data_IF_717865822034
#
_entry.id   IF_717865822034
#
_cell.length_a   1.000
_cell.length_b   1.000
_cell.length_c   1.000
_cell.angle_alpha   90.00
_cell.angle_beta   90.00
_cell.angle_gamma   90.00
#
_symmetry.space_group_name_H-M   'P 1'
#
loop_
_entity.id
_entity.type
_entity.pdbx_description
1 polymer ?
#
# COMPACT_ATOMS: atom_id res chain seq x y z
N UNK A 1 -10.03 12.79 34.80
CA UNK A 1 -10.23 11.95 33.37
C UNK A 1 -10.38 13.53 32.23
N UNK A 2 -9.48 13.13 31.01
CA UNK A 2 -9.00 13.49 29.94
C UNK A 2 -9.80 13.19 29.21
N UNK A 3 -10.32 13.81 28.32
CA UNK A 3 -11.14 13.75 27.31
C UNK A 3 -11.09 12.95 26.35
N UNK A 4 -10.62 11.95 25.44
CA UNK A 4 -9.91 11.29 24.55
C UNK A 4 -10.57 11.06 23.02
N UNK A 5 -11.27 12.23 22.91
CA UNK A 5 -12.32 12.73 21.63
C UNK A 5 -12.05 13.61 20.72
N UNK A 6 -10.99 13.99 20.41
CA UNK A 6 -10.42 14.84 19.45
C UNK A 6 -9.45 14.07 18.24
N UNK A 7 -9.93 13.22 17.96
CA UNK A 7 -9.41 12.32 16.74
C UNK A 7 -9.97 13.34 15.86
N UNK A 8 -8.94 14.19 14.99
CA UNK A 8 -9.54 15.30 14.31
C UNK A 8 -10.14 14.58 12.49
N UNK A 9 -11.00 15.08 12.37
CA UNK A 9 -11.80 14.71 11.21
C UNK A 9 -11.58 15.85 10.40
N UNK A 10 -10.35 15.97 9.87
CA UNK A 10 -9.85 17.00 8.79
C UNK A 10 -10.91 16.65 7.96
N UNK A 11 -11.67 17.28 7.53
CA UNK A 11 -12.04 17.53 5.83
C UNK A 11 -10.64 17.88 5.34
N UNK A 12 -10.72 17.32 4.14
CA UNK A 12 -9.95 17.86 3.12
C UNK A 12 -9.94 19.13 2.90
N UNK A 13 -8.94 20.22 3.04
CA UNK A 13 -9.22 21.34 2.63
C UNK A 13 -9.01 21.48 1.06
N UNK A 14 -10.64 21.73 0.51
CA UNK A 14 -10.84 21.90 -0.84
C UNK A 14 -11.02 23.02 -1.32
N UNK A 15 -10.15 24.47 -0.80
CA UNK A 15 -10.06 25.55 -1.02
C UNK A 15 -9.05 25.47 -1.80
N UNK A 16 -8.26 26.46 -2.89
CA UNK A 16 -7.07 27.31 -3.50
C UNK A 16 -6.43 27.62 -2.50
N UNK A 17 -5.39 27.37 -2.34
CA UNK A 17 -3.84 27.70 -0.98
C UNK A 17 -2.66 28.96 -1.75
N UNK A 18 -3.93 29.96 -2.42
CA UNK A 18 -2.96 30.79 -2.92
C UNK A 18 -1.23 31.21 -2.58
N UNK A 19 -1.37 30.90 -0.76
CA UNK A 19 -0.14 31.05 0.04
C UNK A 19 0.99 30.48 -0.26
N UNK A 20 0.61 29.48 -0.49
CA UNK A 20 1.69 28.07 -0.64
C UNK A 20 2.40 28.50 -2.36
N UNK A 21 1.41 28.90 -3.22
CA UNK A 21 1.77 28.91 -4.74
C UNK A 21 2.50 30.04 -4.95
N UNK A 22 2.57 31.27 -3.74
CA UNK A 22 3.15 32.77 -4.06
C UNK A 22 4.37 32.07 -3.31
N UNK A 23 4.48 31.71 -2.10
CA UNK A 23 5.81 31.01 -1.54
C UNK A 23 6.79 29.91 -1.88
N UNK A 24 5.98 29.23 -2.71
CA UNK A 24 7.07 28.21 -3.49
C UNK A 24 7.87 29.08 -4.77
N UNK A 25 7.24 29.85 -5.35
CA UNK A 25 7.51 30.90 -6.57
C UNK A 25 8.36 31.87 -5.65
N UNK A 26 8.79 32.42 -4.72
CA UNK A 26 9.35 33.28 -3.69
C UNK A 26 10.57 32.39 -4.00
N UNK A 27 10.49 31.48 -3.02
CA UNK A 27 11.71 30.45 -3.04
C UNK A 27 12.43 30.43 -3.86
N UNK A 28 12.06 29.97 -5.33
CA UNK A 28 12.73 29.46 -6.26
C UNK A 28 13.03 30.52 -6.71
N UNK A 29 13.14 32.21 -6.24
CA UNK A 29 12.81 33.25 -7.53
C UNK A 29 12.39 33.11 -8.67
N UNK A 30 11.31 32.60 -8.57
CA UNK A 30 10.47 32.89 -9.69
C UNK A 30 8.86 33.42 -10.32
N UNK A 31 9.07 34.67 -11.06
CA UNK A 31 8.43 35.63 -11.06
C UNK A 31 6.93 34.75 -11.72
N UNK A 32 5.57 35.42 -11.52
CA UNK A 32 4.24 34.76 -12.01
C UNK A 32 4.81 35.08 -13.67
N UNK A 33 4.85 36.09 -14.58
CA UNK A 33 5.11 36.11 -15.87
C UNK A 33 6.20 35.08 -16.11
N UNK A 34 6.82 34.90 -15.78
CA UNK A 34 8.32 34.07 -16.27
C UNK A 34 7.48 32.41 -16.32
N UNK A 35 7.08 32.24 -14.95
CA UNK A 35 6.24 30.67 -15.13
C UNK A 35 5.56 30.71 -16.37
N UNK A 36 4.24 32.14 -16.27
CA UNK A 36 3.31 32.02 -17.68
C UNK A 36 4.19 31.25 -19.03
N UNK A 37 5.16 31.96 -19.13
CA UNK A 37 6.08 31.93 -20.09
C UNK A 37 6.49 30.68 -20.16
N UNK A 38 7.07 29.71 -19.12
CA UNK A 38 7.71 28.54 -19.04
C UNK A 38 6.37 27.41 -19.19
N UNK A 39 4.98 27.84 -18.82
CA UNK A 39 3.95 26.83 -18.87
C UNK A 39 2.86 27.09 -20.03
N UNK A 40 3.46 27.83 -20.86
CA UNK A 40 2.84 28.58 -22.18
C UNK A 40 1.24 29.04 -22.32
N UNK A 41 1.32 29.62 -21.04
CA UNK A 41 0.13 30.75 -21.05
C UNK A 41 0.13 32.31 -21.02
N UNK A 42 -1.28 32.62 -21.15
CA UNK A 42 -0.76 34.18 -20.90
C UNK A 42 -0.49 34.62 -19.46
N UNK A 43 0.00 35.89 -18.79
CA UNK A 43 -0.01 36.01 -17.75
C UNK A 43 -0.96 36.37 -16.95
N UNK A 44 -2.20 36.97 -17.60
CA UNK A 44 -3.30 37.12 -16.86
C UNK A 44 -3.81 36.04 -16.71
N UNK A 45 -3.79 34.36 -17.56
CA UNK A 45 -4.11 33.20 -16.97
C UNK A 45 -3.81 32.47 -15.95
N UNK A 46 -2.49 32.96 -15.63
CA UNK A 46 -1.58 32.33 -14.85
C UNK A 46 -2.17 33.18 -13.35
N UNK A 47 -2.24 34.37 -13.59
CA UNK A 47 -2.91 35.13 -12.15
C UNK A 47 -4.22 35.32 -11.77
N UNK A 48 -5.18 34.31 -12.62
CA UNK A 48 -6.52 34.16 -12.50
C UNK A 48 -6.27 32.82 -11.90
N UNK A 49 -5.69 31.68 -12.58
CA UNK A 49 -5.33 30.35 -11.76
C UNK A 49 -4.45 30.86 -9.94
N UNK A 50 -3.64 31.11 -10.14
CA UNK A 50 -2.86 31.79 -8.83
C UNK A 50 -3.64 32.57 -7.64
N UNK A 51 -5.06 32.99 -8.23
CA UNK A 51 -6.01 33.90 -7.51
C UNK A 51 -7.24 32.50 -6.97
N UNK A 52 -7.03 31.36 -7.81
CA UNK A 52 -8.26 30.15 -7.84
C UNK A 52 -9.36 30.56 -8.51
N UNK A 53 -9.26 31.47 -9.47
CA UNK A 53 -10.56 32.06 -10.59
C UNK A 53 -10.53 30.97 -11.64
N UNK A 54 -9.21 30.63 -12.14
CA UNK A 54 -9.52 29.63 -12.76
C UNK A 54 -8.68 28.13 -12.81
N UNK A 55 -9.87 27.42 -13.05
CA UNK A 55 -9.57 25.90 -12.61
C UNK A 55 -7.69 25.70 -13.36
N UNK A 56 -7.20 24.79 -12.56
CA UNK A 56 -5.98 24.26 -13.72
C UNK A 56 -5.84 22.73 -14.27
N UNK A 57 -5.58 23.27 -15.40
CA UNK A 57 -5.71 21.49 -16.32
C UNK A 57 -4.49 20.92 -15.89
N UNK A 58 -4.74 19.46 -15.95
CA UNK A 58 -4.07 18.69 -16.17
C UNK A 58 -2.27 18.34 -16.64
N UNK A 59 -2.72 18.93 -17.91
CA UNK A 59 -1.30 19.88 -18.79
C UNK A 59 -0.38 20.30 -17.79
N UNK A 60 -1.41 21.51 -17.23
CA UNK A 60 -0.41 22.32 -16.29
C UNK A 60 -0.39 22.04 -15.44
N UNK A 61 -0.99 21.09 -14.21
CA UNK A 61 -0.22 20.56 -13.00
C UNK A 61 1.50 20.22 -13.02
N UNK A 62 1.03 18.94 -14.69
CA UNK A 62 2.19 18.38 -14.28
C UNK A 62 3.57 19.43 -15.14
N UNK A 63 3.27 20.89 -15.66
CA UNK A 63 4.28 21.66 -16.29
C UNK A 63 4.71 22.26 -14.66
N UNK A 64 3.74 22.88 -14.00
CA UNK A 64 3.69 23.20 -12.83
C UNK A 64 4.89 22.28 -11.34
N UNK A 65 4.61 21.15 -11.30
CA UNK A 65 4.80 20.58 -10.61
C UNK A 65 6.47 20.30 -11.23
N UNK A 66 6.76 20.33 -12.55
CA UNK A 66 8.31 20.17 -12.59
C UNK A 66 8.97 21.78 -12.37
N UNK A 67 8.08 22.22 -12.35
CA UNK A 67 8.72 24.08 -12.79
C UNK A 67 9.00 24.01 -11.12
N UNK A 68 8.07 23.60 -9.68
CA UNK A 68 8.23 23.97 -8.95
C UNK A 68 9.15 23.18 -7.73
N UNK A 69 9.38 21.97 -8.71
CA UNK A 69 10.42 20.56 -8.37
C UNK A 69 9.31 19.87 -6.82
N UNK A 70 7.96 19.90 -7.04
CA UNK A 70 7.14 19.34 -6.12
C UNK A 70 6.25 18.28 -6.79
N UNK A 71 5.65 17.36 -6.32
CA UNK A 71 4.79 16.08 -6.57
C UNK A 71 3.59 17.23 -7.50
N UNK A 72 3.10 16.04 -8.28
CA UNK A 72 1.65 16.56 -8.86
C UNK A 72 0.73 16.42 -7.84
N UNK A 73 0.53 15.34 -7.08
CA UNK A 73 -0.50 15.21 -5.86
C UNK A 73 -0.38 16.32 -5.04
N UNK A 74 1.09 17.35 -4.89
CA UNK A 74 0.88 18.46 -4.06
C UNK A 74 0.52 19.79 -4.75
N UNK A 75 0.99 19.73 -5.71
CA UNK A 75 -0.58 20.81 -6.43
C UNK A 75 -1.66 20.50 -6.86
N UNK A 76 -2.13 19.62 -6.71
CA UNK A 76 -3.47 19.18 -6.83
C UNK A 76 -3.73 19.46 -5.79
N UNK A 77 -3.38 18.93 -4.33
CA UNK A 77 -3.90 19.26 -3.07
C UNK A 77 -4.12 20.82 -2.78
N UNK A 78 -3.02 21.51 -3.08
CA UNK A 78 -2.96 23.08 -2.73
C UNK A 78 -3.94 24.09 -4.03
N UNK A 79 -4.23 23.22 -5.11
CA UNK A 79 -4.96 24.09 -6.04
C UNK A 79 -6.60 23.68 -5.50
N UNK A 80 -6.88 22.78 -4.59
CA UNK A 80 -8.02 22.92 -3.98
C UNK A 80 -9.09 21.60 -4.77
N UNK A 81 -8.28 21.02 -5.43
CA UNK A 81 -8.55 19.52 -6.43
C UNK A 81 -8.32 18.62 -5.09
N UNK A 82 -9.46 17.84 -4.87
CA UNK A 82 -9.24 16.41 -4.18
C UNK A 82 -8.69 15.43 -5.25
N UNK A 83 -7.31 15.29 -4.61
CA UNK A 83 -6.38 14.26 -4.41
C UNK A 83 -7.40 13.39 -3.20
N UNK A 84 -8.21 12.89 -3.86
CA UNK A 84 -8.07 11.39 -3.01
C UNK A 84 -7.14 10.71 -3.24
N UNK A 85 -6.11 10.69 -2.60
CA UNK A 85 -5.20 9.48 -2.04
C UNK A 85 -5.62 8.27 -2.66
N UNK A 86 -6.04 8.06 -3.85
CA UNK A 86 -6.46 6.72 -4.59
C UNK A 86 -5.61 5.41 -3.92
N UNK A 87 -5.02 5.85 -2.40
CA UNK A 87 -3.62 4.84 -1.75
C UNK A 87 -4.77 3.27 -1.93
N UNK A 88 -4.73 2.93 -2.73
CA UNK A 88 -5.29 1.46 -2.93
C UNK A 88 -4.96 0.46 -1.28
N UNK A 89 -5.87 -0.10 -0.71
CA UNK A 89 -5.74 -0.59 0.72
C UNK A 89 -6.34 -1.72 0.23
N UNK A 90 -5.48 -2.76 0.70
CA UNK A 90 -5.84 -4.61 1.22
C UNK A 90 -6.68 -4.53 2.63
N UNK A 91 -7.46 -5.67 2.44
CA UNK A 91 -7.81 -6.09 4.03
C UNK A 91 -6.75 -7.01 4.66
N UNK A 92 -6.45 -6.81 5.73
CA UNK A 92 -5.78 -7.51 6.73
C UNK A 92 -7.14 -8.43 7.15
N UNK A 93 -7.30 -9.73 7.13
CA UNK A 93 -7.67 -10.85 7.02
C UNK A 93 -7.83 -11.07 8.05
N UNK A 94 -6.30 -11.53 8.85
CA UNK A 94 -5.77 -12.79 9.85
C UNK A 94 -4.56 -11.80 9.87
N UNK A 95 -4.18 -12.76 11.34
CA UNK A 95 -2.30 -12.90 11.24
C UNK A 95 -1.79 -13.95 11.19
N UNK A 96 -0.34 -14.12 11.30
CA UNK A 96 0.55 -15.27 11.37
C UNK A 96 1.16 -15.26 12.90
N UNK A 97 0.99 -15.97 13.53
CA UNK A 97 1.28 -16.15 15.08
C UNK A 97 2.38 -17.27 15.07
N UNK A 98 3.07 -18.01 15.95
CA UNK A 98 3.44 -18.64 16.21
C UNK A 98 3.70 -19.72 15.19
N UNK A 99 5.06 -20.32 14.46
CA UNK A 99 5.43 -21.66 13.66
C UNK A 99 4.38 -21.29 12.39
N UNK A 100 4.06 -19.97 12.15
CA UNK A 100 3.98 -19.51 10.77
C UNK A 100 2.46 -19.43 10.46
N UNK A 101 2.16 -20.03 11.45
CA UNK A 101 0.27 -20.86 11.35
C UNK A 101 -0.60 -19.34 10.99
N UNK A 102 -1.71 -19.66 10.11
CA UNK A 102 -2.61 -17.87 9.95
C UNK A 102 -3.74 -18.02 11.00
N UNK A 103 -4.47 -17.56 11.33
CA UNK A 103 -5.69 -17.73 11.71
C UNK A 103 -6.09 -16.34 11.39
N UNK A 104 -7.08 -16.55 10.43
CA UNK A 104 -8.26 -15.12 10.01
C UNK A 104 -9.41 -15.04 10.93
N UNK A 105 -9.84 -13.64 10.81
CA UNK A 105 -10.84 -13.01 11.70
C UNK A 105 -12.16 -13.56 11.15
N UNK A 106 -12.84 -14.05 11.79
CA UNK A 106 -14.04 -14.34 11.67
C UNK A 106 -15.24 -13.20 11.82
N UNK A 107 -15.38 -12.19 12.57
CA UNK A 107 -16.24 -11.13 12.93
C UNK A 107 -16.12 -10.18 11.85
N UNK A 108 -15.85 -10.17 10.51
CA UNK A 108 -15.65 -8.98 9.69
C UNK A 108 -15.35 -7.75 10.00
N UNK A 109 -14.27 -7.61 11.13
CA UNK A 109 -13.36 -6.74 11.35
C UNK A 109 -12.36 -6.38 11.01
N UNK A 110 -12.28 -6.56 9.86
CA UNK A 110 -10.74 -6.07 9.21
C UNK A 110 -10.30 -4.32 9.70
N UNK A 111 -9.15 -4.72 9.59
CA UNK A 111 -8.15 -3.27 9.29
C UNK A 111 -7.80 -3.00 7.88
N UNK A 112 -7.17 -2.14 7.23
CA UNK A 112 -6.30 -2.07 6.04
C UNK A 112 -5.07 -1.56 6.09
N UNK A 113 -4.39 -1.96 5.18
CA UNK A 113 -3.44 -1.97 5.00
C UNK A 113 -3.00 -1.30 3.84
N UNK A 114 -2.04 -0.43 3.27
CA UNK A 114 -1.61 0.45 1.98
C UNK A 114 -0.99 -0.93 1.10
N UNK A 115 -2.11 -1.11 0.16
CA UNK A 115 -1.31 -2.03 -1.04
C UNK A 115 -0.26 -1.70 -1.78
N UNK A 116 1.33 -2.32 -2.18
CA UNK A 116 2.05 -1.80 -2.78
C UNK A 116 1.67 -1.85 -4.33
N UNK A 117 1.85 -1.11 -5.15
CA UNK A 117 1.04 -0.92 -6.83
C UNK A 117 1.10 -1.83 -7.72
N UNK A 118 1.67 -2.91 -7.54
CA UNK A 118 2.08 -4.08 -8.21
C UNK A 118 0.83 -5.44 -7.47
N UNK A 119 0.09 -5.41 -6.61
CA UNK A 119 -0.47 -6.53 -5.97
C UNK A 119 -2.05 -6.55 -6.86
N UNK A 120 -1.90 -7.27 -6.89
CA UNK A 120 -3.66 -7.71 -7.88
C UNK A 120 -4.69 -7.32 -6.94
N UNK A 121 -6.24 -6.83 -7.39
CA UNK A 121 -7.32 -6.02 -6.96
C UNK A 121 -7.99 -7.06 -5.51
N UNK A 122 -7.78 -8.96 -6.10
CA UNK A 122 -7.93 -9.49 -5.11
C UNK A 122 -7.55 -9.96 -4.07
N UNK A 123 -6.22 -9.35 -4.27
CA UNK A 123 -5.16 -9.96 -2.42
C UNK A 123 -5.55 -9.17 -1.25
N UNK A 124 -5.18 -9.88 -0.70
CA UNK A 124 -5.18 -9.20 0.57
C UNK A 124 -4.13 -9.78 2.14
N UNK A 125 -4.04 -8.92 2.99
CA UNK A 125 -2.94 -8.73 4.16
C UNK A 125 -3.44 -9.78 5.43
N UNK A 126 -2.23 -10.30 5.60
CA UNK A 126 -1.83 -10.80 6.78
C UNK A 126 -1.12 -9.88 7.54
N UNK A 127 -1.11 -9.95 9.27
CA UNK A 127 0.09 -9.04 10.13
C UNK A 127 0.31 -10.66 10.68
N UNK A 128 2.01 -10.24 10.72
CA UNK A 128 2.87 -11.16 11.48
C UNK A 128 2.65 -9.94 13.25
N UNK A 129 2.56 -11.20 14.26
CA UNK A 129 2.13 -11.13 15.41
C UNK A 129 2.89 -12.04 16.21
N UNK A 130 4.17 -11.74 16.37
CA UNK A 130 4.70 -12.66 17.17
C UNK A 130 5.65 -11.41 17.85
N UNK A 131 5.11 -11.06 19.45
CA UNK A 131 5.82 -10.11 20.33
C UNK A 131 7.42 -10.80 20.71
N UNK A 132 8.40 -9.78 20.39
CA UNK A 132 9.30 -10.05 20.83
C UNK A 132 10.15 -10.79 19.32
N UNK A 133 9.62 -11.35 18.16
CA UNK A 133 10.60 -11.69 16.87
C UNK A 133 10.72 -9.84 16.39
N UNK A 134 11.63 -10.25 15.68
CA UNK A 134 12.42 -9.40 14.45
C UNK A 134 11.10 -9.06 13.68
N UNK A 135 10.67 -9.93 12.85
CA UNK A 135 8.97 -9.87 12.17
C UNK A 135 7.97 -9.41 12.46
N UNK A 136 7.72 -9.12 13.83
CA UNK A 136 6.34 -8.62 14.27
C UNK A 136 5.80 -7.37 13.92
N UNK A 137 4.93 -7.46 13.79
CA UNK A 137 4.37 -5.96 13.00
C UNK A 137 3.99 -6.06 11.51
N UNK A 138 5.02 -7.45 11.18
CA UNK A 138 5.42 -7.12 9.21
C UNK A 138 3.68 -7.47 8.85
N UNK A 139 3.88 -7.06 7.24
CA UNK A 139 2.45 -7.12 6.81
C UNK A 139 2.94 -7.71 5.40
N UNK A 140 2.12 -9.19 5.40
CA UNK A 140 2.70 -10.19 4.36
C UNK A 140 0.91 -9.90 3.41
N UNK A 141 1.55 -9.79 2.11
CA UNK A 141 0.61 -9.48 0.88
C UNK A 141 0.73 -10.85 0.43
N UNK A 142 -0.98 -10.94 -0.18
CA UNK A 142 -1.07 -12.22 -0.03
C UNK A 142 -2.25 -12.83 -1.86
N UNK A 143 -2.15 -13.60 -2.42
CA UNK A 143 -3.20 -13.35 -3.61
C UNK A 143 -4.30 -13.97 -3.42
N UNK A 144 -5.27 -12.97 -3.59
CA UNK A 144 -6.74 -13.99 -3.38
C UNK A 144 -6.95 -15.27 -4.10
N UNK A 145 -5.70 -15.26 -5.15
CA UNK A 145 -6.22 -16.45 -6.28
C UNK A 145 -5.24 -18.21 -5.65
N UNK A 146 -5.84 -18.60 -5.19
CA UNK A 146 -5.96 -20.29 -5.30
C UNK A 146 -5.39 -21.10 -6.36
N UNK A 147 -4.23 -21.80 -6.15
CA UNK A 147 -3.69 -22.48 -6.72
C UNK A 147 -2.74 -24.28 -6.51
N UNK A 148 -1.88 -24.79 -7.52
CA UNK A 148 -1.48 -26.25 -6.64
C UNK A 148 -0.02 -25.93 -6.39
N UNK A 149 0.48 -26.16 -5.58
CA UNK A 149 1.76 -26.70 -4.95
C UNK A 149 2.79 -26.32 -5.66
N UNK A 150 2.45 -26.95 -6.97
CA UNK A 150 3.28 -27.67 -7.83
C UNK A 150 3.92 -26.15 -8.47
N UNK A 151 3.32 -25.23 -8.79
CA UNK A 151 2.98 -23.63 -9.59
C UNK A 151 4.01 -23.12 -8.69
N UNK A 152 4.48 -23.53 -7.09
CA UNK A 152 4.67 -22.12 -6.22
C UNK A 152 6.23 -23.08 -5.40
N UNK A 153 6.52 -24.31 -6.01
CA UNK A 153 8.21 -24.40 -5.36
C UNK A 153 9.04 -23.54 -5.44
N UNK A 154 9.82 -23.71 -4.66
CA UNK A 154 10.89 -22.34 -4.29
C UNK A 154 10.17 -21.19 -3.84
N UNK A 155 9.37 -20.77 -3.63
CA UNK A 155 8.50 -19.76 -3.62
C UNK A 155 7.39 -19.84 -2.15
N UNK A 156 8.13 -18.44 -1.30
CA UNK A 156 7.08 -18.26 0.02
C UNK A 156 5.50 -18.40 -0.52
N UNK A 157 4.54 -18.64 0.12
CA UNK A 157 3.38 -19.39 -0.15
C UNK A 157 2.49 -19.00 1.20
N UNK A 158 1.33 -18.86 1.00
CA UNK A 158 0.38 -19.45 2.39
C UNK A 158 -0.74 -20.79 1.81
N UNK A 159 -0.21 -21.70 2.14
CA UNK A 159 -0.81 -22.81 1.97
C UNK A 159 -2.13 -23.38 3.06
N UNK A 160 -2.80 -23.94 2.70
CA UNK A 160 -3.61 -25.22 3.60
C UNK A 160 -2.81 -26.43 3.54
N UNK A 161 -2.54 -27.43 4.65
CA UNK A 161 -2.43 -28.77 4.74
C UNK A 161 -4.15 -29.59 4.53
N UNK A 162 -3.57 -30.81 4.68
CA UNK A 162 -4.81 -31.97 4.48
C UNK A 162 -6.02 -31.71 5.71
N UNK A 163 -5.03 -31.45 6.59
CA UNK A 163 -5.77 -31.49 8.39
C UNK A 163 -6.16 -29.92 8.40
N UNK A 164 -6.23 -29.20 7.67
CA UNK A 164 -6.85 -27.40 7.52
C UNK A 164 -6.07 -27.04 8.31
N UNK A 165 -4.80 -27.18 8.30
CA UNK A 165 -3.80 -26.01 9.26
C UNK A 165 -3.23 -24.90 7.60
N UNK A 166 -3.33 -23.97 8.25
CA UNK A 166 -3.32 -22.86 7.38
C UNK A 166 -2.09 -22.08 8.14
N UNK A 167 -1.03 -21.90 6.97
CA UNK A 167 0.40 -21.25 7.01
C UNK A 167 1.23 -20.59 5.86
N UNK A 168 1.92 -19.72 6.73
CA UNK A 168 3.05 -19.12 5.87
C UNK A 168 4.21 -19.73 5.64
N UNK A 169 4.39 -20.47 4.43
CA UNK A 169 5.78 -21.06 4.54
C UNK A 169 6.81 -20.56 3.13
N UNK A 170 7.93 -21.38 2.49
CA UNK A 170 8.46 -21.66 1.85
C UNK A 170 8.09 -23.02 1.52
N UNK A 171 7.29 -23.16 0.04
CA UNK A 171 7.21 -24.85 -0.69
C UNK A 171 8.61 -25.40 -1.09
N UNK A 172 8.96 -26.53 -0.72
CA UNK A 172 9.96 -27.07 -1.70
C UNK A 172 9.18 -28.58 -2.18
N UNK A 173 9.56 -29.42 -2.83
CA UNK A 173 9.16 -30.48 -3.17
C UNK A 173 9.28 -31.50 -1.96
N UNK A 174 8.59 -32.36 -1.89
CA UNK A 174 8.57 -33.07 -0.86
C UNK A 174 9.41 -34.52 -1.58
N UNK A 175 9.81 -35.64 -0.63
CA UNK A 175 10.56 -36.99 -0.97
C UNK A 175 9.66 -38.08 -1.58
N UNK A 176 8.43 -37.65 -1.35
CA UNK A 176 7.12 -38.90 -1.82
C UNK A 176 6.24 -37.80 -2.82
N UNK A 177 5.85 -38.78 -3.81
CA UNK A 177 5.06 -37.70 -4.92
C UNK A 177 3.89 -37.50 -4.45
N UNK A 178 3.35 -36.29 -4.94
CA UNK A 178 2.54 -35.36 -4.63
C UNK A 178 2.20 -34.75 -3.41
N UNK A 179 3.55 -34.90 -2.52
CA UNK A 179 4.17 -34.42 -0.93
C UNK A 179 4.67 -33.21 -1.56
N UNK A 180 4.66 -32.38 -0.35
CA UNK A 180 5.58 -30.99 -0.40
C UNK A 180 6.37 -31.16 0.90
N UNK A 181 7.85 -30.06 1.14
CA UNK A 181 8.02 -30.04 2.09
C UNK A 181 7.62 -28.67 2.54
N UNK A 182 7.65 -28.41 3.73
CA UNK A 182 6.92 -27.07 3.82
C UNK A 182 8.01 -26.35 5.22
N UNK A 183 8.44 -25.35 4.62
CA UNK A 183 9.86 -24.64 6.05
C UNK A 183 8.71 -23.71 6.06
N UNK A 184 8.34 -23.22 7.51
CA UNK A 184 7.88 -21.80 8.04
C UNK A 184 8.64 -21.06 7.69
N UNK A 185 7.43 -19.56 7.52
CA UNK A 185 7.86 -18.36 6.99
C UNK A 185 8.89 -17.44 7.82
N UNK A 186 8.26 -17.71 9.13
CA UNK A 186 8.37 -16.45 10.21
C UNK A 186 8.14 -17.67 11.29
N UNK A 187 9.42 -17.65 12.24
CA UNK A 187 8.94 -17.94 13.47
C UNK A 187 10.04 -19.09 13.48
N UNK A 188 10.40 -19.46 14.77
CA UNK A 188 11.36 -20.77 15.04
C UNK A 188 10.01 -21.54 14.72
N UNK A 189 9.80 -22.70 13.40
CA UNK A 189 9.18 -23.44 13.51
C UNK A 189 9.89 -24.96 12.55
N UNK A 190 9.57 -25.79 13.17
CA UNK A 190 10.17 -27.11 12.68
C UNK A 190 9.85 -27.57 11.06
N UNK A 191 10.30 -27.91 10.15
CA UNK A 191 10.18 -28.32 8.73
C UNK A 191 9.42 -29.42 8.82
N UNK A 192 8.09 -29.26 8.21
CA UNK A 192 6.84 -30.12 7.75
C UNK A 192 7.36 -30.89 6.77
N UNK A 193 8.54 -32.46 6.79
CA UNK A 193 7.87 -33.16 5.54
C UNK A 193 7.24 -34.13 5.07
N UNK A 194 7.33 -33.94 3.50
CA UNK A 194 6.45 -34.85 2.83
C UNK A 194 4.89 -34.62 2.90
N UNK A 195 4.16 -33.18 3.13
CA UNK A 195 3.01 -32.62 3.52
C UNK A 195 1.82 -32.52 2.17
N UNK A 196 0.81 -33.38 2.28
CA UNK A 196 -0.19 -33.08 1.42
C UNK A 196 -0.91 -31.47 1.64
N UNK A 197 -0.60 -30.53 0.57
CA UNK A 197 -1.24 -29.10 0.46
C UNK A 197 -2.32 -29.18 -0.52
N UNK A 198 -4.06 -28.68 0.34
CA UNK A 198 -5.00 -28.63 -0.03
C UNK A 198 -5.05 -27.75 -1.48
N UNK A 199 -4.50 -26.78 -0.64
CA UNK A 199 -4.46 -25.25 -1.88
C UNK A 199 -3.54 -24.27 -1.44
N UNK A 200 -2.71 -23.60 -2.50
CA UNK A 200 -1.72 -22.67 -2.36
C UNK A 200 -1.93 -21.41 -2.75
N UNK A 201 -1.78 -20.17 -2.17
CA UNK A 201 -1.75 -18.97 -2.38
C UNK A 201 -0.38 -18.54 -2.46
N UNK A 202 -0.02 -17.68 -3.74
CA UNK A 202 1.59 -16.88 -3.67
C UNK A 202 1.65 -15.76 -2.71
N UNK A 203 2.63 -16.00 -2.22
CA UNK A 203 2.97 -14.59 -1.29
C UNK A 203 3.56 -13.61 -2.14
N UNK A 204 2.84 -12.29 -2.58
CA UNK A 204 2.96 -11.44 -3.54
C UNK A 204 4.00 -10.47 -3.13
N UNK A 205 4.31 -10.13 -1.66
CA UNK A 205 5.52 -9.11 -1.35
C UNK A 205 4.86 -8.77 0.49
N UNK A 206 5.82 -8.36 0.85
CA UNK A 206 5.95 -8.27 2.34
C UNK A 206 6.94 -7.24 2.48
N UNK A 207 6.42 -6.44 3.63
CA UNK A 207 6.30 -5.22 4.15
C UNK A 207 6.70 -5.11 5.61
N UNK A 208 8.31 -5.19 5.81
CA UNK A 208 8.56 -4.80 7.41
C UNK A 208 7.60 -3.61 7.99
N UNK A 209 7.87 -3.72 9.28
CA UNK A 209 7.17 -2.43 10.29
C UNK A 209 8.04 -1.47 10.55
#
# INVERSE_FOLDING_TARGET
MLNTNEIMNTKPNTEFNKQWFVSRLQAIKLSQRRLAKMIDLDPSAVTLMLSGRRKITTGEVHKIANILNVSVAEIMRHAGIDVTDDVRKVKIKGFIGEKSRVTFFDDGSFDWAIAPADVPNDSFCLQVRQPGSTNDGWLIFVSGEKTTSQNLVDRPALVELADGTQMTCLVRRGYKANTANIYPLHGAGDTLENQTIAWASPVLWIRPA
#
